data_IF_073596006864
#
_entry.id   IF_073596006864
#
_cell.length_a   1.000
_cell.length_b   1.000
_cell.length_c   1.000
_cell.angle_alpha   90.00
_cell.angle_beta   90.00
_cell.angle_gamma   90.00
#
_symmetry.space_group_name_H-M   'P 1'
#
loop_
_entity.id
_entity.type
_entity.pdbx_description
1 polymer ?
#
# COMPACT_ATOMS: atom_id res chain seq x y z
N UNK A 1 7.44 18.16 -10.80
CA UNK A 1 6.46 18.05 -9.92
C UNK A 1 5.62 17.00 -9.46
N UNK A 2 6.50 15.92 -8.23
CA UNK A 2 5.86 14.50 -8.07
C UNK A 2 4.57 15.39 -7.22
N UNK A 3 3.74 14.24 -7.81
CA UNK A 3 2.50 14.57 -6.85
C UNK A 3 1.88 13.35 -6.17
N UNK A 4 2.02 13.98 -4.89
CA UNK A 4 1.74 12.48 -3.90
C UNK A 4 0.07 12.23 -3.85
N UNK A 5 -0.03 10.51 -4.45
CA UNK A 5 -1.44 10.39 -4.96
C UNK A 5 -1.67 10.45 -6.11
N UNK A 6 -1.23 10.20 -7.26
CA UNK A 6 -1.44 9.97 -8.15
C UNK A 6 -2.63 9.00 -8.51
N UNK A 7 -3.29 8.53 -7.92
CA UNK A 7 -3.69 6.88 -7.97
C UNK A 7 -4.61 6.35 -7.19
N UNK A 8 -4.53 7.84 -5.98
CA UNK A 8 -6.23 7.26 -5.10
C UNK A 8 -7.45 7.72 -6.12
N UNK A 9 -7.78 6.51 -5.92
CA UNK A 9 -9.46 5.89 -6.22
C UNK A 9 -8.89 5.97 -7.80
N UNK A 10 -7.70 5.12 -8.46
CA UNK A 10 -7.43 4.61 -9.91
C UNK A 10 -7.01 3.14 -9.60
N UNK A 11 -6.91 2.89 -8.67
CA UNK A 11 -6.38 1.34 -8.26
C UNK A 11 -6.96 0.74 -8.93
N UNK A 12 -8.09 0.20 -9.37
CA UNK A 12 -8.94 -0.36 -9.65
C UNK A 12 -8.76 -1.14 -10.99
N UNK A 13 -8.56 0.07 -11.73
CA UNK A 13 -8.38 0.38 -13.10
C UNK A 13 -7.09 -0.06 -13.26
N UNK A 14 -6.50 0.66 -12.93
CA UNK A 14 -4.45 0.38 -12.77
C UNK A 14 -4.44 -1.22 -12.47
N UNK A 15 -5.16 -1.96 -11.67
CA UNK A 15 -4.82 -3.28 -11.76
C UNK A 15 -5.76 -4.12 -12.80
N UNK A 16 -6.74 -3.70 -13.29
CA UNK A 16 -7.56 -4.50 -14.55
C UNK A 16 -6.84 -4.13 -15.69
N UNK A 17 -5.71 -3.23 -15.55
CA UNK A 17 -5.23 -2.66 -17.23
C UNK A 17 -3.73 -3.64 -16.66
N UNK A 18 -3.03 -4.54 -16.06
CA UNK A 18 -1.80 -4.86 -15.43
C UNK A 18 -1.30 -3.90 -15.36
N UNK A 19 -1.62 -2.63 -15.12
CA UNK A 19 -0.23 -1.49 -14.72
C UNK A 19 0.04 -1.90 -13.15
N UNK A 20 -0.99 -2.27 -12.42
CA UNK A 20 -0.55 -2.41 -10.74
C UNK A 20 -1.08 -4.06 -10.57
N UNK A 21 0.17 -4.42 -9.98
CA UNK A 21 -0.18 -5.26 -9.22
C UNK A 21 -0.83 -5.98 -7.83
N UNK A 22 -0.22 -4.87 -6.90
CA UNK A 22 -1.11 -4.86 -5.67
C UNK A 22 -1.42 -3.59 -5.41
N UNK A 23 -2.73 -3.50 -4.78
CA UNK A 23 -3.01 -2.59 -4.11
C UNK A 23 -3.27 -2.61 -2.43
N UNK A 24 -3.18 -1.56 -1.68
CA UNK A 24 -3.29 -1.72 -0.20
C UNK A 24 -3.99 -0.69 0.35
N UNK A 25 -4.87 -0.71 1.08
CA UNK A 25 -5.98 -0.40 2.24
C UNK A 25 -5.67 -0.76 3.65
N UNK A 26 -6.39 -0.16 4.15
CA UNK A 26 -6.19 -0.36 5.69
C UNK A 26 -7.72 0.16 6.34
N UNK A 27 -7.48 0.35 8.11
CA UNK A 27 -9.03 0.37 8.22
C UNK A 27 -9.58 2.02 8.48
N UNK A 28 -8.54 2.79 8.03
CA UNK A 28 -8.93 4.42 7.79
C UNK A 28 -9.27 4.35 6.53
N UNK A 29 -9.65 3.59 5.37
CA UNK A 29 -9.23 3.59 3.98
C UNK A 29 -10.45 2.31 3.36
N UNK A 30 -11.24 1.75 3.26
CA UNK A 30 -11.91 0.84 3.78
C UNK A 30 -11.59 0.21 1.89
N UNK A 31 -11.77 -1.18 1.71
CA UNK A 31 -11.93 -1.11 0.72
C UNK A 31 -12.60 -0.67 -0.53
N UNK A 32 -12.76 -0.24 -1.87
CA UNK A 32 -13.74 1.01 -2.52
C UNK A 32 -14.84 -0.41 -3.04
N UNK A 33 -15.81 -0.64 -2.68
CA UNK A 33 -17.06 -1.09 -2.97
C UNK A 33 -16.75 -2.09 -4.80
N UNK A 34 -16.41 -1.15 -5.72
CA UNK A 34 -15.92 -1.47 -7.02
C UNK A 34 -15.02 -2.19 -6.95
N UNK A 35 -14.06 -3.04 -6.03
CA UNK A 35 -13.29 -4.24 -5.94
C UNK A 35 -14.14 -5.12 -5.59
N UNK A 36 -15.51 -5.31 -4.79
CA UNK A 36 -16.37 -6.28 -4.45
C UNK A 36 -16.65 -7.11 -5.40
N UNK A 37 -17.29 -6.94 -6.65
CA UNK A 37 -17.32 -8.04 -7.69
C UNK A 37 -16.22 -9.00 -8.10
N UNK A 38 -14.89 -8.18 -8.10
CA UNK A 38 -13.70 -8.64 -9.01
C UNK A 38 -13.00 -9.78 -7.90
N UNK A 39 -13.53 -9.47 -6.46
CA UNK A 39 -13.36 -10.38 -5.72
C UNK A 39 -14.11 -11.37 -5.54
N UNK A 40 -15.46 -11.31 -5.72
CA UNK A 40 -16.19 -12.37 -5.61
C UNK A 40 -16.15 -13.50 -6.47
N UNK A 41 -15.89 -13.06 -7.80
CA UNK A 41 -15.44 -13.85 -8.98
C UNK A 41 -14.18 -14.55 -8.92
N UNK A 42 -13.12 -13.76 -8.07
CA UNK A 42 -11.68 -14.58 -8.21
C UNK A 42 -10.73 -14.01 -8.50
N UNK A 43 -10.94 -12.68 -9.28
CA UNK A 43 -10.06 -12.07 -10.13
C UNK A 43 -8.80 -11.65 -9.21
N UNK A 44 -9.60 -11.04 -8.05
CA UNK A 44 -8.27 -10.78 -7.27
C UNK A 44 -8.49 -11.41 -5.92
N UNK A 45 -7.57 -11.40 -5.38
CA UNK A 45 -7.42 -12.52 -3.84
C UNK A 45 -7.01 -11.32 -2.76
N UNK A 46 -7.70 -11.35 -1.94
CA UNK A 46 -7.59 -10.26 -0.88
C UNK A 46 -6.83 -10.69 0.84
N UNK A 47 -5.80 -10.27 0.82
CA UNK A 47 -4.84 -10.58 1.99
C UNK A 47 -5.26 -9.98 3.10
N UNK A 48 -5.53 -10.17 4.37
CA UNK A 48 -6.05 -9.20 5.62
C UNK A 48 -4.64 -9.43 6.44
N UNK A 49 -4.44 -8.68 7.27
CA UNK A 49 -3.52 -8.64 8.79
C UNK A 49 -4.00 -7.57 9.11
N UNK A 50 -3.99 -7.39 10.80
CA UNK A 50 -3.69 -6.29 11.48
C UNK A 50 -2.74 -6.45 12.34
N UNK A 51 -2.08 -4.88 12.61
CA UNK A 51 -1.16 -4.94 13.65
C UNK A 51 -1.41 -3.55 14.62
N UNK A 52 -1.57 -4.12 16.36
CA UNK A 52 -2.00 -3.48 17.07
C UNK A 52 -0.88 -3.40 17.84
N UNK A 53 -1.13 -1.85 18.64
CA UNK A 53 -0.40 -1.54 20.09
C UNK A 53 -0.93 -0.96 21.07
N UNK A 54 -0.62 -1.09 21.78
CA UNK A 54 -1.43 -0.06 23.03
C UNK A 54 -2.32 1.46 23.00
N UNK A 55 -1.82 1.61 21.54
CA UNK A 55 -2.62 3.53 21.12
C UNK A 55 -3.54 2.88 19.77
N UNK A 56 -2.65 1.81 18.66
CA UNK A 56 -3.79 2.24 17.93
C UNK A 56 -3.88 0.65 17.28
N UNK A 57 -4.82 0.37 16.49
CA UNK A 57 -5.10 -1.06 15.82
C UNK A 57 -5.25 -0.70 14.39
N UNK A 58 -4.49 -0.86 13.97
CA UNK A 58 -4.56 -0.71 12.23
C UNK A 58 -4.76 -1.99 11.41
N UNK A 59 -5.82 -2.82 10.40
CA UNK A 59 -5.99 -3.70 9.87
C UNK A 59 -5.66 -3.15 8.29
N UNK A 60 -4.93 -3.77 7.55
CA UNK A 60 -4.39 -3.22 6.56
C UNK A 60 -5.00 -4.74 5.42
N UNK A 61 -5.43 -4.28 4.11
CA UNK A 61 -5.80 -5.47 2.80
C UNK A 61 -5.23 -5.14 2.01
N UNK A 62 -4.36 -6.34 1.38
CA UNK A 62 -3.35 -6.01 0.47
C UNK A 62 -4.42 -7.09 -1.12
N UNK A 63 -4.76 -6.59 -1.65
CA UNK A 63 -5.69 -6.92 -2.95
C UNK A 63 -4.95 -7.16 -4.39
N UNK A 64 -4.89 -8.47 -4.67
CA UNK A 64 -3.63 -8.90 -5.67
C UNK A 64 -3.94 -9.81 -6.57
N UNK A 65 -3.26 -10.23 -7.71
CA UNK A 65 -4.08 -11.42 -8.73
C UNK A 65 -3.40 -12.42 -7.92
N UNK A 66 -3.55 -13.61 -8.32
CA UNK A 66 -3.18 -15.30 -7.39
C UNK A 66 -1.26 -15.09 -7.93
N UNK A 67 -0.92 -14.97 -9.17
CA UNK A 67 0.18 -14.76 -9.88
C UNK A 67 1.25 -14.12 -9.36
N UNK A 68 0.47 -12.49 -8.29
CA UNK A 68 1.41 -11.98 -7.40
C UNK A 68 1.37 -12.26 -6.22
N UNK A 69 0.93 -13.52 -5.72
CA UNK A 69 0.77 -13.89 -4.07
C UNK A 69 2.41 -13.38 -3.43
N UNK A 70 3.50 -14.03 -3.72
CA UNK A 70 4.85 -13.42 -3.52
C UNK A 70 4.87 -12.47 -3.17
N UNK A 71 4.61 -11.07 -4.23
CA UNK A 71 4.83 -9.58 -3.92
C UNK A 71 3.50 -9.47 -2.73
N UNK A 72 2.76 -9.92 -2.66
CA UNK A 72 1.50 -9.41 -1.66
C UNK A 72 1.98 -10.22 0.04
N UNK A 73 2.78 -11.12 -0.33
CA UNK A 73 3.58 -11.75 1.09
C UNK A 73 4.99 -11.15 1.46
N UNK A 74 5.50 -10.43 0.47
CA UNK A 74 6.82 -9.34 0.84
C UNK A 74 6.60 -8.33 1.36
N UNK A 75 5.33 -7.33 0.45
CA UNK A 75 4.43 -6.50 1.05
C UNK A 75 4.27 -6.63 2.57
N UNK A 76 3.56 -7.41 2.86
CA UNK A 76 3.15 -7.75 4.50
C UNK A 76 4.31 -7.90 5.23
N UNK A 77 5.23 -8.48 4.98
CA UNK A 77 6.51 -8.45 5.63
C UNK A 77 7.23 -7.35 6.36
N UNK A 78 7.30 -6.62 4.85
CA UNK A 78 8.05 -5.66 5.25
C UNK A 78 7.25 -3.92 5.79
N UNK A 79 5.79 -4.33 6.03
CA UNK A 79 4.57 -3.22 6.58
C UNK A 79 4.94 -4.20 7.98
N UNK A 80 4.57 -5.10 8.53
CA UNK A 80 4.93 -6.18 9.54
C UNK A 80 6.34 -6.06 10.36
N UNK A 81 7.57 -5.21 9.54
CA UNK A 81 8.89 -4.96 10.40
C UNK A 81 8.82 -3.69 10.36
N UNK A 82 8.42 -2.97 9.51
CA UNK A 82 8.03 -1.63 9.81
C UNK A 82 7.27 -0.59 10.40
N UNK A 83 6.51 -1.07 10.91
CA UNK A 83 4.90 -0.22 11.19
C UNK A 83 5.07 0.49 12.45
N UNK A 84 6.18 0.06 13.62
CA UNK A 84 6.40 0.92 14.81
C UNK A 84 8.04 1.88 14.40
N UNK A 85 8.34 1.82 13.74
CA UNK A 85 8.91 2.30 13.71
C UNK A 85 9.71 3.38 11.91
N UNK A 86 10.36 4.95 11.85
CA UNK A 86 10.44 5.23 11.10
C UNK A 86 11.34 4.82 10.49
N UNK A 87 11.23 3.65 8.74
CA UNK A 87 11.96 3.08 8.08
C UNK A 87 11.83 3.45 6.40
N UNK A 88 12.72 4.41 5.92
CA UNK A 88 12.42 5.05 4.82
C UNK A 88 13.07 3.81 4.13
N UNK A 89 14.38 2.91 3.89
CA UNK A 89 14.25 2.06 2.92
C UNK A 89 13.07 1.37 2.86
N UNK A 90 12.03 0.58 4.02
CA UNK A 90 10.66 -0.08 4.56
C UNK A 90 9.59 0.97 2.88
N UNK A 91 9.34 1.91 2.95
CA UNK A 91 8.56 2.91 2.76
C UNK A 91 9.10 2.79 1.08
N UNK A 92 10.31 3.17 0.75
CA UNK A 92 10.61 3.38 -0.32
C UNK A 92 10.41 1.60 -1.14
N UNK A 93 10.76 0.51 -0.47
CA UNK A 93 9.94 -1.11 -0.97
C UNK A 93 8.76 -0.77 -0.94
N UNK A 94 7.94 -0.46 -0.18
CA UNK A 94 6.63 -0.26 -0.20
C UNK A 94 6.27 0.42 -1.16
N UNK A 95 6.56 1.73 -1.69
CA UNK A 95 5.68 2.40 -2.93
C UNK A 95 6.49 1.53 -4.05
N UNK A 96 7.52 1.05 -4.12
CA UNK A 96 7.80 0.17 -5.63
C UNK A 96 6.80 -0.51 -5.46
N UNK A 97 6.78 -2.17 -4.71
CA UNK A 97 6.31 -2.92 -4.72
C UNK A 97 4.11 -2.87 -5.18
N UNK A 98 4.13 -1.32 -4.92
CA UNK A 98 2.41 -0.98 -4.84
C UNK A 98 2.53 -0.16 -6.60
N UNK A 99 3.84 -0.18 -7.28
CA UNK A 99 3.97 0.05 -8.37
C UNK A 99 3.68 1.90 -8.77
N UNK A 100 3.85 2.71 -7.59
CA UNK A 100 4.64 3.86 -7.67
C UNK A 100 5.98 3.71 -9.05
N UNK A 101 5.69 5.24 -9.27
CA UNK A 101 6.87 5.75 -10.18
C UNK A 101 8.17 6.42 -8.77
N UNK A 102 9.36 5.66 -9.37
CA UNK A 102 10.76 5.88 -8.30
C UNK A 102 10.36 7.60 -7.89
N UNK A 103 10.25 8.44 -8.89
CA UNK A 103 10.39 10.22 -8.50
C UNK A 103 9.24 10.23 -7.52
N UNK A 104 8.03 9.62 -7.22
CA UNK A 104 6.89 9.75 -6.79
C UNK A 104 7.42 9.34 -5.45
N UNK A 105 7.77 8.13 -5.09
CA UNK A 105 8.50 7.61 -4.31
C UNK A 105 9.15 8.57 -3.49
N UNK A 106 10.14 8.74 -4.23
CA UNK A 106 11.66 9.34 -3.47
C UNK A 106 10.58 11.03 -3.09
N UNK A 107 10.25 11.76 -3.95
CA UNK A 107 8.90 12.78 -3.06
C UNK A 107 8.55 12.56 -1.69
N UNK A 108 7.66 11.70 -1.77
CA UNK A 108 6.82 11.18 -0.61
C UNK A 108 7.86 11.30 0.14
N UNK A 109 9.06 9.90 0.34
CA UNK A 109 10.16 10.10 1.25
C UNK A 109 10.74 11.53 2.20
N UNK A 110 10.61 12.57 0.97
CA UNK A 110 11.18 13.42 1.61
C UNK A 110 10.52 14.33 1.99
N UNK A 111 9.11 13.88 1.84
CA UNK A 111 7.99 14.90 2.26
C UNK A 111 7.43 14.45 3.56
N UNK A 112 7.32 13.42 3.87
CA UNK A 112 7.45 12.41 5.36
C UNK A 112 8.43 12.80 6.26
N UNK A 113 9.89 12.88 5.48
CA UNK A 113 11.13 13.09 6.27
C UNK A 113 11.05 14.78 7.23
N UNK A 114 10.42 15.63 6.30
CA UNK A 114 10.03 17.40 6.42
C UNK A 114 9.26 17.48 7.49
N UNK A 115 8.17 16.20 7.57
CA UNK A 115 7.33 16.74 8.31
C UNK A 115 7.65 16.32 9.60
N UNK A 116 8.45 15.08 9.71
CA UNK A 116 8.71 14.29 11.08
C UNK A 116 10.06 15.72 11.72
N UNK A 117 11.08 16.55 10.54
CA UNK A 117 11.86 17.39 10.94
C UNK A 117 11.43 18.74 11.74
N UNK A 118 10.27 19.33 11.24
CA UNK A 118 9.52 20.53 12.29
C UNK A 118 8.96 20.03 12.82
N UNK A 119 8.73 19.11 13.45
CA UNK A 119 7.93 18.96 14.68
C UNK A 119 8.83 18.80 15.84
N UNK A 120 10.39 19.34 15.85
CA UNK A 120 11.30 19.44 17.17
C UNK A 120 11.41 20.74 17.36
#
# INVERSE_FOLDING_TARGET
MGVIGPHVGKELELMLQFKKDLALFYTDSEIPEEFFPFIDNGTFKVRSFSLSNDEFDITYFIIFRLEHINKAKELENIIRLSAFRIDIEADRKIGALLGYHPDDIEYFVQHSLKSISNSN
#
